data_IF_044127421013
#
_entry.id   IF_044127421013
#
_cell.length_a   1.000
_cell.length_b   1.000
_cell.length_c   1.000
_cell.angle_alpha   90.00
_cell.angle_beta   90.00
_cell.angle_gamma   90.00
#
_symmetry.space_group_name_H-M   'P 1'
#
loop_
_entity.id
_entity.type
_entity.pdbx_description
1 polymer ?
#
# COMPACT_ATOMS: atom_id res chain seq x y z
N UNK A 1 -7.70 57.67 38.31
CA UNK A 1 -6.21 58.17 38.47
C UNK A 1 -5.38 57.85 39.25
N UNK A 2 -3.96 57.03 39.22
CA UNK A 2 -2.99 57.16 39.69
C UNK A 2 -2.42 55.47 39.18
N UNK A 3 -1.69 55.59 38.04
CA UNK A 3 -0.46 54.68 38.00
C UNK A 3 1.05 55.33 38.84
N UNK A 4 1.29 54.43 39.24
CA UNK A 4 2.59 54.15 38.57
C UNK A 4 3.34 52.69 39.07
N UNK A 5 4.07 51.98 38.34
CA UNK A 5 5.46 52.08 37.40
C UNK A 5 5.90 50.31 36.67
N UNK A 6 6.21 50.56 35.86
CA UNK A 6 7.01 49.80 35.12
C UNK A 6 8.55 49.70 35.83
N UNK A 7 9.38 48.97 35.02
CA UNK A 7 9.97 47.09 34.67
C UNK A 7 11.29 46.67 35.76
N UNK A 8 10.89 45.26 36.17
CA UNK A 8 12.21 44.66 36.77
C UNK A 8 12.32 43.43 35.32
N UNK A 9 13.47 44.28 34.67
CA UNK A 9 14.22 43.23 33.48
C UNK A 9 14.70 41.73 34.37
N UNK A 10 14.43 40.99 34.29
CA UNK A 10 14.95 39.59 34.17
C UNK A 10 16.05 38.90 32.68
N UNK A 11 16.94 39.20 32.57
CA UNK A 11 17.87 38.91 31.59
C UNK A 11 18.34 37.41 32.24
N UNK A 12 18.19 36.13 31.88
CA UNK A 12 18.61 34.81 32.12
C UNK A 12 19.25 34.65 30.45
N UNK A 13 20.35 34.70 30.97
CA UNK A 13 21.91 34.09 29.86
C UNK A 13 21.71 32.77 30.08
N UNK A 14 21.09 32.16 29.11
CA UNK A 14 20.93 30.51 28.21
C UNK A 14 23.13 30.41 27.71
N UNK A 15 23.42 29.69 29.01
CA UNK A 15 24.55 28.99 28.54
C UNK A 15 24.61 27.67 27.33
N UNK A 16 24.81 28.26 26.17
CA UNK A 16 25.08 26.69 25.39
C UNK A 16 26.75 26.49 25.67
N UNK A 17 26.38 24.91 25.94
CA UNK A 17 27.51 24.14 25.94
C UNK A 17 27.77 23.22 24.96
N UNK A 18 28.15 23.35 24.07
CA UNK A 18 28.06 22.80 22.44
C UNK A 18 29.26 21.44 23.02
N UNK A 19 28.72 20.33 22.93
CA UNK A 19 29.28 19.19 22.92
C UNK A 19 29.71 18.53 21.24
N UNK A 20 30.83 19.08 20.97
CA UNK A 20 31.10 18.77 19.29
C UNK A 20 31.82 16.76 19.81
N UNK A 21 30.92 15.98 18.62
CA UNK A 21 31.57 14.89 18.46
C UNK A 21 32.49 14.56 17.56
N UNK A 22 33.45 13.45 18.07
CA UNK A 22 34.42 13.55 17.24
C UNK A 22 34.17 12.22 16.12
N UNK A 23 34.52 12.61 14.81
CA UNK A 23 34.76 12.63 13.59
C UNK A 23 35.08 10.49 13.57
N UNK A 24 34.49 9.79 13.29
CA UNK A 24 34.41 8.49 12.97
C UNK A 24 35.84 8.11 11.42
N UNK A 25 36.22 7.49 11.43
CA UNK A 25 37.71 7.12 10.57
C UNK A 25 36.87 6.39 9.42
N UNK A 26 36.62 6.41 8.19
CA UNK A 26 36.28 6.12 7.39
C UNK A 26 36.84 4.76 7.00
N UNK A 27 36.22 3.56 7.01
CA UNK A 27 36.92 2.44 6.53
C UNK A 27 36.64 1.83 5.04
N UNK A 28 37.32 1.52 4.12
CA UNK A 28 37.37 1.31 2.74
C UNK A 28 37.02 -0.05 2.43
N UNK A 29 36.26 -0.21 1.38
CA UNK A 29 35.52 -1.37 1.27
C UNK A 29 36.97 -2.45 0.65
N UNK A 30 36.43 -3.94 0.32
CA UNK A 30 37.41 -4.87 0.01
C UNK A 30 37.33 -5.10 -1.51
N UNK A 31 38.07 -5.10 -2.44
CA UNK A 31 37.96 -5.03 -3.36
C UNK A 31 38.66 -6.14 -4.01
N UNK A 32 36.56 -7.17 -4.07
CA UNK A 32 37.35 -8.60 -4.75
C UNK A 32 37.63 -8.48 -6.29
N UNK A 33 38.82 -9.31 -6.49
CA UNK A 33 39.13 -9.80 -7.42
C UNK A 33 38.31 -11.33 -7.84
N UNK A 34 37.75 -11.00 -9.46
CA UNK A 34 37.15 -11.88 -9.91
C UNK A 34 38.39 -12.63 -10.80
N UNK A 35 38.45 -13.74 -10.16
CA UNK A 35 39.26 -15.02 -11.09
C UNK A 35 38.76 -15.87 -11.94
N UNK A 36 38.80 -15.42 -13.35
CA UNK A 36 38.01 -16.31 -14.74
C UNK A 36 38.96 -17.76 -14.69
N UNK A 37 38.26 -18.65 -14.40
CA UNK A 37 39.05 -19.93 -14.51
C UNK A 37 38.20 -20.62 -15.97
N UNK A 38 39.20 -20.64 -16.72
CA UNK A 38 38.76 -21.14 -17.90
C UNK A 38 38.92 -22.84 -18.13
N UNK A 39 37.98 -23.09 -18.41
CA UNK A 39 37.50 -24.99 -18.71
C UNK A 39 37.56 -24.99 -19.82
N UNK A 40 38.36 -26.27 -20.09
CA UNK A 40 38.50 -26.91 -21.29
C UNK A 40 37.43 -28.01 -21.73
N UNK A 41 37.30 -27.94 -23.02
CA UNK A 41 36.53 -28.41 -24.04
C UNK A 41 36.71 -30.09 -23.93
N UNK A 42 36.27 -30.71 -23.44
CA UNK A 42 36.78 -32.23 -23.79
C UNK A 42 35.82 -33.08 -24.77
N UNK A 43 35.96 -33.84 -25.29
CA UNK A 43 34.71 -34.17 -26.40
C UNK A 43 34.57 -35.40 -25.73
N UNK A 44 33.32 -35.82 -26.41
CA UNK A 44 32.71 -37.52 -25.93
C UNK A 44 32.95 -38.55 -26.35
N UNK A 45 32.36 -39.98 -25.27
CA UNK A 45 32.08 -40.72 -25.63
C UNK A 45 30.81 -41.31 -26.38
N UNK A 46 30.53 -42.29 -27.21
CA UNK A 46 29.26 -42.79 -28.20
C UNK A 46 28.22 -43.01 -27.23
N UNK A 47 26.88 -42.97 -27.47
CA UNK A 47 25.74 -43.64 -26.74
C UNK A 47 25.77 -45.12 -26.50
N UNK A 48 25.29 -45.70 -25.49
CA UNK A 48 24.56 -46.65 -25.22
C UNK A 48 23.26 -46.65 -25.20
N UNK A 49 22.94 -47.43 -26.07
CA UNK A 49 21.35 -47.98 -26.30
C UNK A 49 20.79 -48.69 -25.03
N UNK A 50 19.98 -47.60 -24.14
CA UNK A 50 18.90 -48.18 -22.80
C UNK A 50 18.03 -48.88 -23.31
N UNK A 51 17.11 -49.77 -22.89
CA UNK A 51 16.17 -50.71 -23.50
C UNK A 51 14.55 -49.27 -22.81
N UNK A 52 14.15 -49.65 -23.67
CA UNK A 52 13.09 -48.74 -24.01
C UNK A 52 11.83 -48.46 -22.77
N UNK A 53 11.73 -48.67 -21.76
CA UNK A 53 10.88 -48.00 -20.88
C UNK A 53 9.27 -47.97 -21.49
N UNK A 54 8.50 -48.68 -21.27
CA UNK A 54 7.30 -48.44 -21.83
C UNK A 54 6.74 -47.56 -21.02
N UNK A 55 6.18 -46.00 -21.57
CA UNK A 55 5.82 -44.92 -20.73
C UNK A 55 4.21 -45.49 -20.55
N UNK A 56 3.91 -45.78 -19.01
CA UNK A 56 2.76 -45.50 -18.70
C UNK A 56 2.19 -44.53 -18.73
N UNK A 57 0.64 -43.94 -19.78
CA UNK A 57 -0.33 -43.37 -19.71
C UNK A 57 0.11 -42.10 -18.74
N UNK A 58 0.42 -40.94 -18.81
CA UNK A 58 0.41 -40.37 -17.57
C UNK A 58 -0.98 -39.33 -17.12
N UNK A 59 -1.15 -39.60 -16.00
CA UNK A 59 -2.71 -39.11 -15.48
C UNK A 59 -2.80 -37.26 -15.90
N UNK A 60 -3.69 -37.34 -16.61
CA UNK A 60 -3.82 -35.58 -16.82
C UNK A 60 -3.69 -34.75 -15.45
N UNK A 61 -2.79 -33.98 -15.37
CA UNK A 61 -2.45 -32.95 -14.14
C UNK A 61 -3.73 -32.08 -13.87
N UNK A 62 -4.19 -32.28 -12.50
CA UNK A 62 -5.17 -31.87 -11.91
C UNK A 62 -5.40 -30.38 -13.13
N UNK A 63 -6.55 -29.53 -13.65
CA UNK A 63 -6.93 -28.14 -14.19
C UNK A 63 -6.05 -27.33 -12.77
N UNK A 64 -5.12 -26.06 -13.79
CA UNK A 64 -4.65 -25.84 -12.97
C UNK A 64 -6.07 -24.35 -12.17
N UNK A 65 -5.98 -24.53 -10.72
CA UNK A 65 -6.69 -23.69 -10.10
C UNK A 65 -6.30 -22.08 -10.79
N UNK A 66 -7.39 -21.87 -11.58
CA UNK A 66 -7.26 -20.44 -12.23
C UNK A 66 -7.48 -19.55 -11.20
N UNK A 67 -6.74 -18.53 -10.34
CA UNK A 67 -7.23 -17.96 -9.33
C UNK A 67 -7.85 -16.74 -9.50
N UNK A 68 -9.18 -16.14 -8.96
CA UNK A 68 -10.35 -15.37 -9.32
C UNK A 68 -9.29 -14.01 -9.98
N UNK A 69 -8.98 -13.43 -11.42
CA UNK A 69 -8.66 -12.13 -11.48
C UNK A 69 -9.58 -11.35 -11.54
N UNK A 70 -10.76 -10.92 -10.94
CA UNK A 70 -12.05 -10.08 -11.05
C UNK A 70 -12.34 -9.70 -12.41
N UNK A 71 -12.60 -8.47 -12.69
CA UNK A 71 -13.84 -8.26 -13.60
C UNK A 71 -13.00 -7.52 -14.64
N UNK A 72 -11.74 -6.50 -14.22
CA UNK A 72 -11.00 -6.28 -15.11
C UNK A 72 -10.40 -7.06 -16.29
N UNK A 73 -9.62 -6.60 -17.23
CA UNK A 73 -9.15 -7.20 -18.28
C UNK A 73 -7.90 -6.85 -18.06
N UNK A 74 -6.39 -7.91 -18.68
CA UNK A 74 -4.78 -7.77 -18.15
C UNK A 74 -4.67 -6.14 -18.77
N UNK A 75 -5.00 -5.73 -19.62
CA UNK A 75 -5.05 -3.99 -19.55
C UNK A 75 -5.04 -3.09 -18.59
N UNK A 76 -6.85 -3.05 -18.19
CA UNK A 76 -7.06 -2.29 -17.01
C UNK A 76 -5.87 -2.67 -16.22
N UNK A 77 -5.39 -3.76 -15.89
CA UNK A 77 -5.03 -4.15 -14.22
C UNK A 77 -3.54 -3.98 -14.64
N UNK A 78 -3.12 -3.89 -15.75
CA UNK A 78 -1.63 -3.41 -15.93
C UNK A 78 -1.94 -1.34 -15.98
N UNK A 79 -2.72 -1.21 -16.51
CA UNK A 79 -2.94 0.47 -16.40
C UNK A 79 -2.98 0.59 -14.64
N UNK A 80 -4.14 0.54 -14.08
CA UNK A 80 -3.95 0.28 -12.83
C UNK A 80 -2.96 0.25 -11.81
N UNK A 81 -1.92 -0.53 -12.20
CA UNK A 81 -0.54 -1.23 -11.68
C UNK A 81 0.21 0.02 -11.91
N UNK A 82 0.34 0.55 -13.26
CA UNK A 82 1.00 1.56 -13.58
C UNK A 82 0.50 3.03 -12.84
N UNK A 83 -0.13 3.06 -12.66
CA UNK A 83 -1.37 4.35 -12.46
C UNK A 83 -0.77 4.42 -10.65
N UNK A 84 -0.78 3.30 -10.20
CA UNK A 84 -0.56 3.04 -8.82
C UNK A 84 0.98 3.34 -8.22
N UNK A 85 1.98 2.81 -8.92
CA UNK A 85 3.10 2.36 -8.83
C UNK A 85 3.94 4.00 -9.08
N UNK A 86 3.20 4.80 -9.80
CA UNK A 86 3.46 6.71 -10.15
C UNK A 86 3.39 7.55 -9.29
N UNK A 87 2.84 7.02 -8.07
CA UNK A 87 2.61 7.43 -7.12
C UNK A 87 4.13 7.59 -5.78
N UNK A 88 4.38 6.53 -5.77
CA UNK A 88 5.73 5.87 -4.93
C UNK A 88 6.41 7.14 -4.66
N UNK A 89 6.54 7.42 -3.55
CA UNK A 89 7.17 8.69 -2.78
C UNK A 89 8.17 8.24 -1.40
N UNK A 90 9.17 7.52 -1.79
CA UNK A 90 9.90 7.32 -0.40
C UNK A 90 10.31 7.84 0.34
N UNK A 91 10.33 8.99 0.23
CA UNK A 91 11.15 9.57 1.36
C UNK A 91 10.03 10.35 2.08
N UNK A 92 9.41 11.29 3.11
CA UNK A 92 8.60 11.78 3.52
C UNK A 92 8.80 13.57 3.06
N UNK A 93 9.95 13.77 2.32
CA UNK A 93 9.72 15.28 1.49
C UNK A 93 9.43 14.81 0.44
N UNK A 94 9.41 13.75 -0.36
CA UNK A 94 8.82 13.39 -1.97
C UNK A 94 7.44 13.04 -1.37
N UNK A 95 6.85 12.21 -0.47
CA UNK A 95 5.28 12.55 -0.11
C UNK A 95 4.68 13.42 0.24
N UNK A 96 5.44 14.56 0.56
CA UNK A 96 4.41 16.14 1.00
C UNK A 96 4.53 16.40 -0.70
N UNK A 97 5.72 16.35 -1.57
CA UNK A 97 5.52 16.69 -2.77
C UNK A 97 4.67 16.49 -3.51
N UNK A 98 4.14 15.05 -3.53
CA UNK A 98 3.33 14.61 -4.40
C UNK A 98 1.67 14.70 -3.60
N UNK A 99 1.43 14.80 -2.22
CA UNK A 99 0.44 15.44 -1.65
C UNK A 99 -0.06 16.59 -2.25
N UNK A 100 1.17 17.66 -2.47
CA UNK A 100 0.66 18.65 -2.72
C UNK A 100 0.52 18.59 -4.58
N UNK A 101 0.87 18.18 -5.22
CA UNK A 101 0.74 18.00 -6.75
C UNK A 101 -0.64 17.04 -6.77
N UNK A 102 -0.91 16.21 -6.03
CA UNK A 102 -2.58 16.09 -6.01
C UNK A 102 -3.52 16.75 -6.07
N UNK A 103 -2.85 18.05 -4.97
CA UNK A 103 -4.07 19.50 -5.16
C UNK A 103 -5.02 18.96 -4.62
N UNK A 104 -5.72 18.39 -3.80
CA UNK A 104 -6.27 18.10 -3.32
C UNK A 104 -6.56 19.18 -2.18
N UNK A 105 -5.80 19.61 -1.45
CA UNK A 105 -6.06 21.09 -0.70
C UNK A 105 -4.82 21.72 -1.10
N UNK A 106 -4.42 22.16 -2.39
CA UNK A 106 -3.16 22.59 -3.05
C UNK A 106 -1.98 22.43 -1.95
N UNK A 107 -1.28 23.74 -1.41
CA UNK A 107 -0.10 23.58 -0.17
C UNK A 107 -0.27 23.76 0.96
N UNK A 108 -1.61 23.34 1.27
CA UNK A 108 -1.86 22.94 2.72
C UNK A 108 -2.01 21.45 2.95
N UNK A 109 -2.20 20.55 1.60
CA UNK A 109 -1.77 18.88 1.41
C UNK A 109 -1.12 18.04 2.41
N UNK A 110 -1.22 17.77 2.99
CA UNK A 110 -0.74 16.45 4.24
C UNK A 110 -0.58 15.04 3.75
N UNK A 111 0.73 14.70 3.71
CA UNK A 111 1.07 12.91 3.04
C UNK A 111 -0.22 12.22 4.53
N UNK A 112 -0.38 12.85 5.51
CA UNK A 112 -1.31 11.58 6.64
C UNK A 112 -2.42 11.56 6.38
N UNK A 113 -3.15 12.43 5.67
CA UNK A 113 -4.19 12.44 5.41
C UNK A 113 -5.20 12.58 4.06
N UNK A 114 -4.02 12.03 2.81
CA UNK A 114 -4.05 11.70 1.81
C UNK A 114 -4.59 10.37 1.09
N UNK A 115 -4.73 9.77 2.14
CA UNK A 115 -4.87 8.11 1.87
C UNK A 115 -6.37 8.08 0.76
N UNK A 116 -7.25 8.95 0.67
CA UNK A 116 -8.85 9.11 0.18
C UNK A 116 -8.23 9.67 -1.10
N UNK A 117 -7.84 10.60 -1.13
CA UNK A 117 -7.36 11.48 -2.10
C UNK A 117 -6.53 10.65 -3.39
N UNK A 118 -5.46 9.92 -2.55
CA UNK A 118 -4.73 9.33 -3.73
C UNK A 118 -5.07 8.09 -4.00
N UNK A 119 -5.93 7.28 -3.67
CA UNK A 119 -6.87 5.82 -4.11
C UNK A 119 -7.38 6.57 -4.82
N UNK A 120 -8.22 7.87 -4.76
CA UNK A 120 -9.36 7.91 -5.55
C UNK A 120 -8.26 8.27 -7.33
N UNK A 121 -7.16 9.23 -6.67
CA UNK A 121 -6.43 10.10 -8.30
C UNK A 121 -5.89 8.15 -8.48
N UNK A 122 -5.48 7.32 -8.27
CA UNK A 122 -5.13 6.12 -8.95
C UNK A 122 -6.33 5.47 -9.37
N UNK A 123 -7.22 5.27 -9.24
CA UNK A 123 -8.68 4.81 -10.14
C UNK A 123 -9.00 5.69 -11.33
N UNK A 124 -9.09 7.15 -10.63
CA UNK A 124 -9.18 8.08 -11.84
C UNK A 124 -7.90 8.08 -13.40
N UNK A 125 -6.83 7.77 -12.72
CA UNK A 125 -5.90 7.55 -13.51
C UNK A 125 -5.48 6.35 -14.52
N UNK A 126 -6.02 5.28 -13.66
CA UNK A 126 -6.34 4.01 -14.64
C UNK A 126 -7.63 3.64 -15.46
N UNK A 127 -8.03 5.19 -15.44
CA UNK A 127 -9.42 4.70 -16.02
C UNK A 127 -10.72 3.99 -15.74
N UNK A 128 -10.56 3.43 -14.14
CA UNK A 128 -11.90 2.94 -13.60
C UNK A 128 -12.55 4.13 -12.93
N UNK A 129 -12.30 5.25 -12.41
CA UNK A 129 -13.04 6.35 -12.29
C UNK A 129 -13.11 7.64 -12.86
N UNK A 130 -14.23 8.07 -13.28
CA UNK A 130 -14.91 9.15 -13.86
C UNK A 130 -13.41 10.41 -13.16
N UNK A 131 -12.27 11.07 -14.10
CA UNK A 131 -11.22 12.32 -13.44
C UNK A 131 -11.97 13.69 -13.18
N UNK A 132 -13.53 13.86 -13.68
CA UNK A 132 -14.43 15.05 -13.03
C UNK A 132 -14.35 15.33 -11.28
N UNK A 133 -14.66 13.51 -10.87
CA UNK A 133 -14.86 13.78 -9.23
C UNK A 133 -13.63 14.61 -8.93
N UNK A 134 -14.18 15.14 -7.66
CA UNK A 134 -12.82 16.22 -7.31
C UNK A 134 -12.13 15.55 -5.82
N UNK A 135 -11.07 15.35 -6.30
CA UNK A 135 -10.01 14.87 -5.29
C UNK A 135 -10.06 15.31 -3.70
N UNK A 136 -10.38 16.45 -3.44
CA UNK A 136 -11.00 17.12 -2.44
C UNK A 136 -12.20 16.01 -1.61
N UNK A 137 -12.84 15.38 -2.27
CA UNK A 137 -14.13 14.71 -1.73
C UNK A 137 -13.43 13.77 -1.17
N UNK A 138 -12.54 12.68 -1.14
CA UNK A 138 -12.21 11.91 -0.69
C UNK A 138 -11.31 12.18 0.78
N UNK A 139 -11.12 13.62 1.15
CA UNK A 139 -10.45 14.01 1.93
C UNK A 139 -11.42 14.22 3.23
N UNK A 140 -11.38 13.61 4.49
CA UNK A 140 -12.25 13.22 5.62
C UNK A 140 -13.65 13.01 4.92
N UNK A 141 -13.50 11.93 3.72
CA UNK A 141 -14.74 10.94 3.87
C UNK A 141 -15.16 9.84 4.44
N UNK A 142 -16.42 10.15 4.39
CA UNK A 142 -17.20 9.37 5.89
C UNK A 142 -18.06 8.55 5.13
N UNK A 143 -17.81 7.43 4.37
CA UNK A 143 -18.93 6.18 3.77
C UNK A 143 -20.58 5.83 4.29
N UNK A 144 -20.60 6.23 5.96
CA UNK A 144 -21.48 6.06 6.82
C UNK A 144 -22.94 7.00 6.42
N UNK A 145 -24.03 5.88 6.53
CA UNK A 145 -25.32 6.35 6.40
C UNK A 145 -25.80 7.87 6.64
N UNK A 146 -26.00 8.66 6.02
CA UNK A 146 -26.10 10.27 6.66
C UNK A 146 -24.84 11.46 6.20
N UNK A 147 -23.66 10.90 6.36
CA UNK A 147 -22.75 11.52 5.55
C UNK A 147 -22.39 11.32 4.36
N UNK A 148 -21.49 10.64 3.27
CA UNK A 148 -20.84 10.90 1.89
C UNK A 148 -21.57 9.44 1.00
N UNK A 149 -22.45 8.82 1.72
CA UNK A 149 -23.01 7.62 1.04
C UNK A 149 -23.61 7.88 -0.19
N UNK A 150 -24.34 9.17 -0.66
CA UNK A 150 -24.72 9.68 -1.86
C UNK A 150 -23.79 9.86 -2.71
N UNK A 151 -22.65 10.47 -2.25
CA UNK A 151 -21.64 11.30 -2.92
C UNK A 151 -20.76 9.42 -3.36
N UNK A 152 -20.53 8.72 -2.75
CA UNK A 152 -20.02 7.44 -2.98
C UNK A 152 -20.87 6.61 -4.31
N UNK A 153 -22.41 6.46 -4.22
CA UNK A 153 -23.00 6.01 -5.03
C UNK A 153 -23.29 6.73 -6.13
N UNK A 154 -22.31 8.40 -6.51
CA UNK A 154 -22.34 8.80 -7.88
C UNK A 154 -20.72 8.09 -8.44
N UNK A 155 -19.47 7.85 -7.36
CA UNK A 155 -18.53 7.90 -7.70
C UNK A 155 -18.69 6.43 -8.05
N UNK A 156 -19.06 5.07 -7.47
CA UNK A 156 -19.14 4.16 -7.66
C UNK A 156 -20.57 3.55 -7.90
N UNK A 157 -20.97 4.01 -8.81
CA UNK A 157 -22.49 3.21 -9.28
C UNK A 157 -22.26 2.42 -9.37
N UNK A 158 -23.87 1.65 -8.83
CA UNK A 158 -23.57 -0.10 -8.84
C UNK A 158 -23.98 -0.92 -9.68
N UNK A 159 -24.25 0.15 -11.30
CA UNK A 159 -24.34 -0.75 -12.14
C UNK A 159 -22.55 -0.95 -12.81
N UNK A 160 -21.60 -0.42 -12.19
CA UNK A 160 -20.67 -0.34 -12.40
C UNK A 160 -19.32 -1.33 -10.90
N UNK A 161 -20.13 -1.11 -9.90
CA UNK A 161 -19.28 -1.58 -8.90
C UNK A 161 -20.60 -2.25 -7.95
N UNK A 162 -19.99 -3.05 -7.01
CA UNK A 162 -20.89 -4.29 -6.37
C UNK A 162 -19.81 -3.73 -5.01
N UNK A 163 -21.05 -3.18 -3.68
CA UNK A 163 -20.41 -2.93 -2.33
C UNK A 163 -20.37 -3.94 -1.99
N UNK A 164 -19.40 -4.35 -0.87
CA UNK A 164 -19.44 -5.57 0.18
C UNK A 164 -18.91 -4.81 1.50
N UNK A 165 -19.59 -5.15 1.95
CA UNK A 165 -19.93 -4.92 3.78
C UNK A 165 -18.79 -5.92 4.20
N UNK A 166 -17.78 -5.80 5.51
CA UNK A 166 -17.17 -6.53 6.43
C UNK A 166 -17.35 -6.03 7.77
N UNK A 167 -17.82 -6.22 8.61
CA UNK A 167 -17.10 -5.64 10.13
C UNK A 167 -16.39 -6.90 10.54
N UNK A 168 -16.00 -7.90 10.23
CA UNK A 168 -14.98 -8.40 10.87
C UNK A 168 -13.28 -7.36 10.99
N UNK A 169 -12.85 -7.56 11.58
CA UNK A 169 -11.71 -7.00 11.46
C UNK A 169 -10.78 -7.54 10.77
N UNK A 170 -10.03 -6.59 9.76
CA UNK A 170 -8.94 -6.91 8.61
C UNK A 170 -7.90 -8.07 9.15
N UNK A 171 -7.50 -8.45 10.20
CA UNK A 171 -6.45 -9.23 10.30
C UNK A 171 -7.15 -10.20 10.72
N UNK A 172 -8.36 -10.74 10.88
CA UNK A 172 -8.76 -12.27 11.24
C UNK A 172 -9.36 -12.76 10.22
N UNK A 173 -9.90 -11.87 8.70
CA UNK A 173 -10.21 -12.60 7.58
C UNK A 173 -9.51 -13.15 6.85
N UNK A 174 -9.95 -14.65 5.85
CA UNK A 174 -9.63 -15.63 5.29
C UNK A 174 -9.52 -15.13 4.07
N UNK A 175 -8.85 -14.15 3.82
CA UNK A 175 -8.36 -14.13 2.08
C UNK A 175 -8.39 -14.88 1.25
N UNK A 176 -7.83 -16.14 1.24
CA UNK A 176 -7.85 -17.71 0.92
C UNK A 176 -9.17 -17.87 0.16
N UNK A 177 -10.47 -17.49 1.24
CA UNK A 177 -11.67 -17.73 1.45
C UNK A 177 -12.68 -16.62 0.54
N UNK A 178 -12.03 -15.55 0.43
CA UNK A 178 -12.53 -14.32 0.69
C UNK A 178 -11.70 -12.87 -0.29
N UNK A 179 -10.81 -13.10 -1.34
CA UNK A 179 -9.75 -12.40 -2.13
C UNK A 179 -10.13 -11.33 -2.06
N UNK A 180 -9.28 -10.54 -2.37
CA UNK A 180 -9.30 -9.03 -2.93
C UNK A 180 -9.21 -9.10 -4.08
N UNK A 181 -9.70 -8.03 -5.12
CA UNK A 181 -9.42 -8.60 -6.36
C UNK A 181 -8.44 -6.86 -6.87
N UNK A 182 -8.46 -6.71 -8.11
CA UNK A 182 -7.53 -5.61 -8.76
C UNK A 182 -8.75 -4.76 -9.15
N UNK A 183 -8.06 -3.21 -8.50
CA UNK A 183 -9.48 -2.16 -8.58
C UNK A 183 -10.19 -2.27 -7.34
N UNK A 184 -10.42 -3.27 -6.17
CA UNK A 184 -11.39 -3.24 -5.16
C UNK A 184 -11.08 -1.66 -4.63
N UNK A 185 -11.71 -0.83 -4.39
CA UNK A 185 -11.19 0.42 -3.41
C UNK A 185 -11.95 0.24 -1.80
N UNK A 186 -11.51 0.32 -1.11
CA UNK A 186 -11.41 0.32 0.06
C UNK A 186 -11.48 1.18 1.37
N UNK A 187 -12.56 1.11 2.59
CA UNK A 187 -12.72 2.04 3.20
C UNK A 187 -12.69 1.24 4.49
N UNK A 188 -11.39 1.22 4.99
CA UNK A 188 -11.26 0.71 6.14
C UNK A 188 -11.80 1.42 7.73
N UNK A 189 -12.53 0.41 8.75
CA UNK A 189 -12.77 0.68 9.45
C UNK A 189 -11.54 1.26 10.47
N UNK A 190 -11.59 2.30 11.45
CA UNK A 190 -10.79 2.17 12.56
C UNK A 190 -11.14 0.82 13.70
N UNK A 191 -12.24 1.21 13.67
CA UNK A 191 -12.86 0.15 15.11
C UNK A 191 -12.29 0.71 16.33
N UNK A 192 -13.03 0.31 17.27
CA UNK A 192 -12.95 0.62 19.33
C UNK A 192 -11.26 0.58 19.13
N UNK A 193 -10.64 0.01 18.95
CA UNK A 193 -9.42 -0.35 19.12
C UNK A 193 -8.38 0.57 17.93
N UNK A 194 -8.64 0.97 17.09
CA UNK A 194 -7.93 1.85 15.86
C UNK A 194 -7.98 3.41 16.26
N UNK A 195 -7.07 4.00 15.65
CA UNK A 195 -6.50 5.19 15.45
C UNK A 195 -6.60 6.42 14.31
N UNK A 196 -7.17 5.80 13.44
CA UNK A 196 -7.61 6.35 12.21
C UNK A 196 -8.21 5.46 11.42
N UNK A 197 -8.88 5.99 10.60
CA UNK A 197 -9.71 5.23 8.92
C UNK A 197 -8.46 5.42 8.30
N UNK A 198 -8.82 4.83 6.68
CA UNK A 198 -7.82 4.14 6.15
C UNK A 198 -8.82 4.29 4.61
N UNK A 199 -7.79 4.74 3.32
CA UNK A 199 -8.59 4.38 2.14
C UNK A 199 -7.51 3.83 1.18
N UNK A 200 -7.83 2.76 0.77
CA UNK A 200 -6.58 2.37 -0.39
C UNK A 200 -7.77 1.12 -1.58
N UNK A 201 -6.58 1.63 -3.01
CA UNK A 201 -7.18 0.00 -3.92
C UNK A 201 -6.24 -0.32 -3.97
N UNK A 202 -6.39 -1.34 -4.14
CA UNK A 202 -5.84 -3.47 -4.39
C UNK A 202 -4.97 -2.88 -6.27
N UNK A 203 -4.50 -2.35 -6.17
CA UNK A 203 -3.39 -1.91 -6.99
C UNK A 203 -3.19 -3.28 -8.08
N UNK A 204 -2.54 -4.23 -7.17
CA UNK A 204 -2.20 -5.77 -8.02
C UNK A 204 -2.79 -6.64 -7.13
N UNK A 205 -2.66 -7.96 -7.68
CA UNK A 205 -2.83 -9.45 -7.21
C UNK A 205 -2.03 -10.34 -8.04
N UNK A 206 -1.11 -10.93 -7.26
CA UNK A 206 -0.12 -11.97 -8.15
C UNK A 206 -0.85 -13.20 -8.46
N UNK A 207 0.22 -13.99 -9.04
CA UNK A 207 0.24 -15.49 -9.40
C UNK A 207 -0.03 -16.34 -8.16
N UNK A 208 -0.05 -15.63 -6.82
CA UNK A 208 0.03 -16.65 -5.95
C UNK A 208 -1.00 -15.75 -4.86
N UNK A 209 -2.04 -15.07 -5.20
CA UNK A 209 -3.34 -14.29 -4.65
C UNK A 209 -2.90 -13.27 -3.90
N UNK A 210 -1.32 -12.96 -3.63
CA UNK A 210 -1.13 -11.70 -3.04
C UNK A 210 -1.59 -10.37 -3.31
N UNK A 211 -1.94 -9.85 -2.27
CA UNK A 211 -2.94 -7.99 -2.74
C UNK A 211 -1.94 -7.38 -2.81
N UNK A 212 -1.76 -6.44 -3.18
CA UNK A 212 -0.91 -5.48 -3.13
C UNK A 212 -1.73 -4.10 -3.38
N UNK A 213 -0.69 -2.75 -2.73
CA UNK A 213 -1.63 -1.57 -2.73
C UNK A 213 -0.60 -0.41 -2.73
N UNK A 214 -0.61 0.31 -3.45
CA UNK A 214 0.25 1.79 -3.14
C UNK A 214 -0.78 2.29 -2.17
N UNK A 215 -0.12 2.91 -0.90
CA UNK A 215 -0.78 3.92 0.04
C UNK A 215 0.14 4.89 0.99
N UNK A 216 -0.22 6.02 1.28
CA UNK A 216 0.43 6.62 2.01
C UNK A 216 0.89 5.69 3.88
N UNK A 217 1.83 5.26 4.31
CA UNK A 217 2.53 5.01 5.60
C UNK A 217 3.32 5.73 6.15
N UNK A 218 2.08 5.47 7.77
CA UNK A 218 3.10 6.47 8.80
C UNK A 218 4.65 5.62 9.44
N UNK A 219 5.34 5.85 9.19
CA UNK A 219 6.90 5.61 9.79
C UNK A 219 7.60 6.16 10.67
N UNK A 220 8.70 5.68 11.64
CA UNK A 220 8.74 6.65 12.59
C UNK A 220 9.96 7.69 12.04
N UNK A 221 10.30 7.89 10.90
CA UNK A 221 10.85 9.18 10.03
C UNK A 221 9.33 10.04 9.25
N UNK A 222 8.23 9.70 9.55
CA UNK A 222 7.58 10.40 8.99
C UNK A 222 6.92 9.62 8.10
N UNK A 223 5.69 10.54 7.38
CA UNK A 223 4.85 9.64 6.36
C UNK A 223 5.42 9.56 5.35
N UNK A 224 5.51 8.05 4.38
CA UNK A 224 5.86 7.69 3.24
C UNK A 224 4.71 7.02 1.89
N UNK A 225 4.99 7.01 0.25
CA UNK A 225 4.36 6.27 0.09
C UNK A 225 4.52 5.50 -1.06
N UNK A 226 4.25 4.22 -0.66
CA UNK A 226 5.11 2.61 -1.10
C UNK A 226 3.87 1.98 -1.36
N UNK A 227 4.64 1.03 -2.15
CA UNK A 227 3.87 -0.47 -2.72
C UNK A 227 3.63 -1.62 -1.55
N UNK A 228 2.83 -1.79 -1.08
CA UNK A 228 2.88 -2.76 0.74
C UNK A 228 1.98 -4.03 -0.31
N UNK A 229 2.81 -4.88 0.38
CA UNK A 229 2.24 -6.39 0.85
C UNK A 229 0.72 -6.46 1.58
N UNK A 230 -0.54 -6.37 1.31
CA UNK A 230 -2.00 -6.11 1.97
C UNK A 230 -1.61 -7.56 2.72
N UNK A 231 -1.67 -8.58 2.06
CA UNK A 231 -1.67 -10.02 2.69
C UNK A 231 -0.79 -11.01 1.66
N UNK A 232 -0.60 -12.18 2.33
CA UNK A 232 -0.78 -13.02 1.89
C UNK A 232 -1.61 -14.68 1.98
N UNK A 233 -2.17 -15.46 0.88
CA UNK A 233 -3.34 -16.02 1.57
C UNK A 233 -2.01 -17.43 2.14
N UNK A 234 -1.12 -18.00 1.56
CA UNK A 234 -0.21 -18.83 1.88
C UNK A 234 0.42 -18.81 3.01
N UNK A 235 0.52 -17.73 4.04
CA UNK A 235 0.52 -17.07 4.80
C UNK A 235 0.48 -16.04 5.74
N UNK A 236 -0.81 -16.54 6.54
CA UNK A 236 -1.47 -16.20 7.42
C UNK A 236 -0.75 -15.06 8.05
N UNK A 237 -0.65 -13.48 9.11
CA UNK A 237 0.33 -13.33 10.00
C UNK A 237 1.22 -12.18 8.88
N UNK A 238 1.06 -12.31 7.48
CA UNK A 238 1.99 -11.74 6.95
C UNK A 238 1.51 -10.31 5.96
N UNK A 239 1.92 -9.20 6.12
CA UNK A 239 0.85 -8.38 5.06
C UNK A 239 0.73 -7.46 5.91
N UNK A 240 0.32 -6.02 5.61
CA UNK A 240 0.24 -4.53 6.08
C UNK A 240 -1.27 -5.09 6.95
N UNK A 241 -2.14 -5.54 6.47
CA UNK A 241 -2.98 -5.89 7.31
C UNK A 241 -2.98 -6.05 8.58
N UNK A 242 -2.41 -7.22 9.16
CA UNK A 242 -2.15 -8.24 10.32
C UNK A 242 -0.61 -6.83 10.95
N UNK A 243 -0.09 -6.26 10.09
CA UNK A 243 0.71 -5.31 10.86
C UNK A 243 -0.38 -3.82 11.47
N UNK A 244 -1.12 -3.54 10.69
CA UNK A 244 -2.54 -2.35 11.19
C UNK A 244 -3.27 -3.20 12.45
N UNK A 245 -3.40 -3.94 12.61
CA UNK A 245 -3.96 -4.81 13.67
C UNK A 245 -3.71 -5.82 14.51
N UNK A 246 -1.95 -5.51 14.82
CA UNK A 246 -1.39 -5.72 16.17
C UNK A 246 -1.11 -4.38 16.40
N UNK A 247 -1.06 -5.00 17.74
CA UNK A 247 -0.97 -3.88 19.19
C UNK A 247 0.45 -3.44 19.31
N UNK A 248 1.63 -4.33 18.99
CA UNK A 248 2.71 -4.13 19.40
C UNK A 248 3.24 -2.43 18.28
N UNK A 249 2.28 -2.20 17.26
CA UNK A 249 2.67 -1.39 16.01
C UNK A 249 1.56 -0.21 16.69
N UNK A 250 1.55 0.01 17.74
CA UNK A 250 0.48 0.92 17.98
C UNK A 250 1.33 2.51 17.87
N UNK A 251 2.46 2.64 17.51
CA UNK A 251 3.82 3.86 17.41
C UNK A 251 3.22 4.65 16.11
N UNK A 252 2.70 3.69 15.08
CA UNK A 252 2.67 3.98 13.80
C UNK A 252 1.41 4.15 12.85
N UNK A 253 0.74 4.21 14.43
CA UNK A 253 -0.96 3.94 14.38
C UNK A 253 -1.96 2.61 13.85
N UNK A 254 -2.82 2.59 14.56
CA UNK A 254 -3.62 1.30 13.83
C UNK A 254 -5.00 1.08 13.41
N UNK A 255 -5.80 0.71 12.42
CA UNK A 255 -6.75 0.31 11.64
C UNK A 255 -7.10 -0.73 11.18
N UNK A 256 -8.50 -0.82 11.00
CA UNK A 256 -8.87 -2.06 10.17
C UNK A 256 -9.80 -3.00 11.16
N UNK A 257 -9.83 -2.12 12.64
CA UNK A 257 -10.32 -3.47 13.56
C UNK A 257 -12.27 -3.51 13.01
N UNK A 258 -12.50 -2.47 13.13
CA UNK A 258 -14.10 -2.52 12.30
C UNK A 258 -14.64 -2.79 11.29
N UNK A 259 -13.56 -3.58 10.29
CA UNK A 259 -13.52 -3.94 9.17
C UNK A 259 -13.77 -3.36 7.97
N UNK A 260 -14.41 -3.35 6.71
CA UNK A 260 -14.16 -2.84 5.64
C UNK A 260 -15.53 -2.60 5.13
N UNK A 261 -15.47 -1.48 4.42
CA UNK A 261 -16.64 -0.98 2.89
C UNK A 261 -15.61 -1.39 1.77
N UNK A 262 -15.72 -2.02 0.98
CA UNK A 262 -15.47 -2.23 -0.88
C UNK A 262 -16.43 -2.06 -1.54
N UNK A 263 -15.98 -1.32 -2.83
CA UNK A 263 -16.23 -1.20 -3.74
C UNK A 263 -15.64 -1.75 -4.75
N UNK A 264 -16.15 -2.82 -5.68
CA UNK A 264 -15.50 -3.84 -6.79
C UNK A 264 -15.75 -3.35 -7.85
N UNK A 265 -15.01 -3.19 -8.93
CA UNK A 265 -15.52 -3.20 -10.26
C UNK A 265 -16.68 -4.63 -11.09
N UNK A 266 -17.81 -4.00 -11.45
CA UNK A 266 -18.13 -5.24 -12.16
C UNK A 266 -17.79 -5.52 -13.82
N UNK A 267 -18.46 -6.75 -14.14
CA UNK A 267 -17.75 -6.81 -15.57
C UNK A 267 -18.40 -6.42 -16.55
#
# INVERSE_FOLDING_TARGET
MKRPSLPLLLFICWLLAACAAPATPAVLPPTFTIQTAAIASTSLPSPTSAPTSTATPATPAPPAVTLPQGALSAQQRQALENAARAFISPSPEEALATAIELGYLGRNANPATMCGPLALAILQQSGLVDSSFPLKSFYYLNPRPGHDERYLEKVFPADRFEKIVREESIGKIDFSADPLLPGDFLYLFAGDSGSFEHMLVVSRVDDAGRAYAVTNLNTARGVIVDEVLLYDPANPGVGQFYQWTDWENRMIGRTGYGGYWLWRPLP
#
